data_IF_132129560735
#
_entry.id   IF_132129560735
#
_cell.length_a   1.000
_cell.length_b   1.000
_cell.length_c   1.000
_cell.angle_alpha   90.00
_cell.angle_beta   90.00
_cell.angle_gamma   90.00
#
_symmetry.space_group_name_H-M   'P 1'
#
loop_
_entity.id
_entity.type
_entity.pdbx_description
1 polymer ?
#
# COMPACT_ATOMS: atom_id res chain seq x y z
N UNK A 1 31.99 5.95 -2.97
CA UNK A 1 31.40 6.89 -1.86
C UNK A 1 30.21 6.51 -1.36
N UNK A 2 29.64 6.54 -0.20
CA UNK A 2 28.49 6.91 0.08
C UNK A 2 28.13 8.11 0.43
N UNK A 3 27.43 8.74 -0.16
CA UNK A 3 27.04 10.00 -0.01
C UNK A 3 26.25 10.00 1.36
N UNK A 4 27.17 10.57 2.19
CA UNK A 4 26.37 10.64 3.55
C UNK A 4 25.79 12.26 3.48
N UNK A 5 24.45 12.50 3.12
CA UNK A 5 23.40 13.27 3.76
C UNK A 5 24.11 14.12 4.78
N UNK A 6 24.73 15.53 4.28
CA UNK A 6 25.09 16.30 5.77
C UNK A 6 23.68 16.77 6.22
N UNK A 7 23.40 17.26 7.51
CA UNK A 7 22.57 17.75 8.25
C UNK A 7 22.26 19.54 7.78
N UNK A 8 21.53 19.53 6.99
CA UNK A 8 20.93 21.10 6.78
C UNK A 8 21.07 22.22 7.88
N UNK A 9 22.22 22.51 8.40
CA UNK A 9 22.14 23.68 9.41
C UNK A 9 21.72 24.94 9.10
N UNK A 10 20.68 25.03 8.54
CA UNK A 10 19.36 26.52 8.17
C UNK A 10 18.79 26.50 9.77
N UNK A 11 19.37 28.13 9.83
CA UNK A 11 18.23 28.09 11.35
C UNK A 11 17.35 28.19 11.02
N UNK A 12 16.15 27.51 10.41
CA UNK A 12 14.58 27.26 10.15
C UNK A 12 14.22 25.92 10.79
N UNK A 13 13.59 26.44 12.06
CA UNK A 13 12.94 25.47 12.66
C UNK A 13 12.36 24.41 11.49
N UNK A 14 12.55 23.15 11.46
CA UNK A 14 11.76 22.40 10.57
C UNK A 14 10.54 22.11 10.85
N UNK A 15 9.92 22.35 12.00
CA UNK A 15 8.44 22.58 12.57
C UNK A 15 7.81 23.17 12.38
N UNK A 16 8.18 24.63 12.11
CA UNK A 16 7.55 25.73 11.79
C UNK A 16 6.50 26.00 10.61
N UNK A 17 6.32 25.15 9.66
CA UNK A 17 5.26 24.86 8.72
C UNK A 17 5.83 23.43 7.62
N UNK A 18 4.41 22.71 7.19
CA UNK A 18 4.66 21.85 6.29
C UNK A 18 5.88 21.62 5.02
N UNK A 19 5.79 22.79 4.83
CA UNK A 19 7.08 23.48 3.73
C UNK A 19 8.20 22.88 4.38
N UNK A 20 8.78 23.53 5.37
CA UNK A 20 10.13 23.53 6.02
C UNK A 20 10.11 22.10 6.48
N UNK A 21 9.16 21.44 6.98
CA UNK A 21 9.42 19.75 7.67
C UNK A 21 9.55 18.67 6.64
N UNK A 22 8.54 19.48 5.43
CA UNK A 22 8.68 18.01 3.98
C UNK A 22 10.41 18.25 3.39
N UNK A 23 10.83 19.59 3.23
CA UNK A 23 12.17 20.12 3.32
C UNK A 23 13.32 19.24 3.84
N UNK A 24 13.20 19.35 4.99
CA UNK A 24 14.04 18.17 5.58
C UNK A 24 13.73 16.93 5.59
N UNK A 25 12.59 16.45 6.11
CA UNK A 25 12.03 14.66 5.10
C UNK A 25 12.72 14.16 4.29
N UNK A 26 11.95 15.05 3.13
CA UNK A 26 11.59 14.28 1.90
C UNK A 26 13.70 13.88 1.25
N UNK A 27 14.30 14.47 1.80
CA UNK A 27 15.77 13.68 0.88
C UNK A 27 16.16 12.32 1.75
N UNK A 28 15.53 12.41 3.00
CA UNK A 28 16.11 11.18 3.65
C UNK A 28 14.84 10.23 3.23
N UNK A 29 13.70 10.51 2.86
CA UNK A 29 12.16 9.63 1.95
C UNK A 29 13.51 9.35 0.80
N UNK A 30 14.07 9.94 -0.01
CA UNK A 30 14.75 9.73 -1.42
C UNK A 30 15.37 8.44 -0.77
N UNK A 31 16.47 9.05 -0.22
CA UNK A 31 17.40 7.64 0.07
C UNK A 31 17.34 6.37 0.56
N UNK A 32 15.95 6.48 1.30
CA UNK A 32 15.20 4.84 1.71
C UNK A 32 14.84 4.03 0.73
N UNK A 33 14.02 5.00 -0.51
CA UNK A 33 12.43 4.86 -0.97
C UNK A 33 13.33 4.23 -2.98
N UNK A 34 14.07 5.81 -3.13
CA UNK A 34 14.64 5.88 -4.71
C UNK A 34 15.77 5.09 -4.44
N UNK A 35 17.18 5.23 -3.29
CA UNK A 35 18.23 5.07 -4.17
C UNK A 35 18.25 3.18 -4.15
N UNK A 36 19.23 3.32 -5.24
CA UNK A 36 19.58 1.45 -5.46
C UNK A 36 20.32 1.38 -4.13
N UNK A 37 19.61 0.17 -3.56
CA UNK A 37 20.33 -0.78 -2.62
C UNK A 37 21.23 -1.98 -2.84
N UNK A 38 22.59 -2.63 -3.05
CA UNK A 38 23.01 -3.40 -2.88
C UNK A 38 23.30 -4.44 -2.05
N UNK A 39 22.12 -3.88 -0.60
CA UNK A 39 22.37 -5.50 0.64
C UNK A 39 21.80 -6.11 -0.35
N UNK A 40 22.69 -7.65 0.21
CA UNK A 40 22.03 -8.75 -0.40
C UNK A 40 20.70 -9.21 0.33
N UNK A 41 20.48 -8.76 1.55
CA UNK A 41 19.24 -8.94 2.45
C UNK A 41 18.38 -8.40 2.36
N UNK A 42 18.15 -7.63 0.99
CA UNK A 42 17.00 -6.69 0.89
C UNK A 42 16.40 -5.45 1.96
N UNK A 43 17.70 -5.01 2.51
CA UNK A 43 17.46 -3.87 3.25
C UNK A 43 17.22 -2.39 2.44
N UNK A 44 16.67 -1.93 3.27
CA UNK A 44 16.63 0.15 2.38
C UNK A 44 17.86 0.66 3.09
N UNK A 45 18.43 1.71 2.14
CA UNK A 45 19.73 2.35 2.59
C UNK A 45 19.58 2.88 3.99
N UNK A 46 20.16 2.46 4.80
CA UNK A 46 20.84 3.36 6.35
C UNK A 46 20.33 4.76 6.32
N UNK A 47 19.88 5.72 6.82
CA UNK A 47 19.80 7.05 7.11
C UNK A 47 20.86 6.75 8.82
N UNK A 48 21.74 8.26 8.50
CA UNK A 48 22.38 8.68 9.48
C UNK A 48 21.65 8.54 11.21
N UNK A 49 21.94 8.01 12.39
CA UNK A 49 21.16 8.18 13.20
C UNK A 49 20.52 9.99 13.70
N UNK A 50 22.00 10.48 13.49
CA UNK A 50 21.72 12.30 13.87
C UNK A 50 20.22 12.60 12.45
N UNK A 51 20.11 12.30 11.62
CA UNK A 51 19.24 12.68 10.57
C UNK A 51 17.93 12.35 11.25
N UNK A 52 17.81 10.98 11.57
CA UNK A 52 16.84 9.92 12.10
C UNK A 52 16.26 10.52 13.22
N UNK A 53 16.76 11.01 14.16
CA UNK A 53 17.03 11.35 15.73
C UNK A 53 16.21 13.07 15.64
N UNK A 54 16.96 13.87 14.28
CA UNK A 54 15.93 15.10 13.88
C UNK A 54 14.99 15.14 12.84
N UNK A 55 14.81 14.43 12.37
CA UNK A 55 13.52 14.01 11.37
C UNK A 55 12.32 13.68 12.65
N UNK A 56 12.20 12.62 13.72
CA UNK A 56 12.05 12.09 14.69
C UNK A 56 10.58 13.52 15.48
N UNK A 57 12.45 14.13 15.95
CA UNK A 57 12.27 15.71 17.05
C UNK A 57 11.28 16.76 16.07
N UNK A 58 11.37 17.15 14.64
CA UNK A 58 10.98 17.92 14.10
C UNK A 58 9.37 17.40 13.58
N UNK A 59 9.09 15.91 13.66
CA UNK A 59 7.74 16.27 12.86
C UNK A 59 7.21 15.86 14.54
N UNK A 60 7.45 15.62 15.60
CA UNK A 60 6.99 15.64 17.13
C UNK A 60 6.57 16.54 17.16
N UNK A 61 7.63 18.24 17.17
CA UNK A 61 7.41 19.69 17.32
C UNK A 61 6.20 20.04 16.36
N UNK A 62 6.31 19.75 14.91
CA UNK A 62 5.21 19.59 14.11
C UNK A 62 3.65 19.97 14.56
N UNK A 63 3.54 18.66 15.02
CA UNK A 63 2.23 17.88 15.81
C UNK A 63 1.96 19.01 16.54
N UNK A 64 2.98 19.09 17.49
CA UNK A 64 2.39 20.08 18.98
C UNK A 64 2.43 20.88 18.61
N UNK A 65 3.14 21.87 17.82
CA UNK A 65 2.79 23.37 17.33
C UNK A 65 1.28 23.29 17.00
N UNK A 66 1.25 22.50 16.04
CA UNK A 66 -0.61 22.45 15.13
C UNK A 66 -1.74 22.78 16.15
N UNK A 67 -1.04 21.66 17.60
CA UNK A 67 -1.66 21.66 18.41
C UNK A 67 -2.06 22.77 19.25
N UNK A 68 -1.59 23.85 19.51
CA UNK A 68 -1.67 24.44 20.10
C UNK A 68 -1.94 25.78 19.52
N UNK A 69 -1.57 25.59 17.99
CA UNK A 69 -2.38 26.64 17.49
C UNK A 69 -4.22 26.62 17.15
N UNK A 70 -4.45 25.14 17.93
CA UNK A 70 -5.80 24.90 17.36
C UNK A 70 -6.80 25.53 18.89
N UNK A 71 -5.81 25.19 19.71
CA UNK A 71 -6.36 25.37 21.19
C UNK A 71 -7.01 26.65 21.42
N UNK A 72 -5.49 27.75 21.19
CA UNK A 72 -5.92 28.96 21.10
C UNK A 72 -7.38 30.10 20.70
N UNK A 73 -7.89 28.82 19.65
CA UNK A 73 -9.04 29.28 18.55
C UNK A 73 -10.48 29.00 19.59
N UNK A 74 -10.06 28.85 20.71
CA UNK A 74 -11.57 28.39 21.11
C UNK A 74 -12.14 29.70 22.02
N UNK A 75 -11.64 30.93 21.60
CA UNK A 75 -12.04 32.19 23.00
C UNK A 75 -12.62 32.97 21.97
N UNK A 76 -13.02 32.60 20.50
CA UNK A 76 -13.98 33.90 20.11
C UNK A 76 -15.09 33.24 19.21
N UNK A 77 -16.52 33.67 19.91
CA UNK A 77 -17.35 33.08 19.02
C UNK A 77 -18.04 33.73 17.94
N UNK A 78 -17.22 33.51 16.73
CA UNK A 78 -18.10 33.85 15.84
C UNK A 78 -18.42 32.76 14.15
N UNK A 79 -19.28 33.02 13.61
CA UNK A 79 -19.51 32.10 12.37
C UNK A 79 -19.18 30.64 12.11
N UNK A 80 -19.81 29.80 11.63
CA UNK A 80 -20.22 28.74 11.05
C UNK A 80 -19.72 28.83 9.63
N UNK A 81 -18.79 28.60 9.35
CA UNK A 81 -18.11 27.98 8.13
C UNK A 81 -16.29 27.71 7.82
N UNK A 82 -15.59 27.54 8.91
CA UNK A 82 -14.26 26.53 8.77
C UNK A 82 -14.24 25.50 9.67
N UNK A 83 -14.61 24.39 9.03
CA UNK A 83 -14.53 22.85 10.06
C UNK A 83 -12.71 22.74 9.71
N UNK A 84 -12.00 23.48 9.59
CA UNK A 84 -10.40 23.63 10.05
C UNK A 84 -9.93 23.39 11.64
N UNK A 85 -10.57 23.89 12.13
CA UNK A 85 -10.60 23.23 13.93
C UNK A 85 -10.23 21.63 13.84
N UNK A 86 -9.05 21.05 14.04
CA UNK A 86 -8.62 19.88 14.43
C UNK A 86 -8.06 18.55 13.69
N UNK A 87 -7.18 19.59 12.44
CA UNK A 87 -6.83 18.80 11.30
C UNK A 87 -5.06 17.90 11.21
N UNK A 88 -4.79 18.54 12.71
CA UNK A 88 -3.44 17.77 12.56
C UNK A 88 -2.78 17.09 12.39
N UNK A 89 -1.70 17.21 11.24
CA UNK A 89 -1.06 15.88 10.52
C UNK A 89 -1.77 15.44 9.19
N UNK A 90 -2.65 16.15 8.85
CA UNK A 90 -3.86 15.65 7.85
C UNK A 90 -2.62 15.75 6.55
N UNK A 91 -2.39 17.39 6.63
CA UNK A 91 -1.36 18.10 5.75
C UNK A 91 -0.18 16.65 4.89
N UNK A 92 0.41 16.87 5.87
CA UNK A 92 1.59 15.45 6.26
C UNK A 92 1.66 14.17 5.54
N UNK A 93 0.15 13.97 6.16
CA UNK A 93 -0.47 12.27 5.52
C UNK A 93 -0.59 12.48 4.07
N UNK A 94 -1.21 13.88 3.46
CA UNK A 94 -1.69 14.06 1.99
C UNK A 94 -0.23 14.26 1.52
N UNK A 95 0.51 14.65 1.41
CA UNK A 95 2.15 15.53 1.42
C UNK A 95 2.92 13.08 1.15
N UNK A 96 2.77 12.64 2.19
CA UNK A 96 3.53 11.68 1.92
C UNK A 96 2.77 10.28 0.99
N UNK A 97 1.17 10.86 0.62
CA UNK A 97 0.21 10.30 -0.31
C UNK A 97 1.06 10.09 -1.49
N UNK A 98 1.30 12.14 -1.78
CA UNK A 98 1.45 12.00 -3.52
C UNK A 98 2.78 11.85 -3.41
N UNK A 99 4.20 11.76 -2.46
CA UNK A 99 5.06 11.49 -2.42
C UNK A 99 5.35 9.87 -2.88
N UNK A 100 4.35 8.65 -1.95
CA UNK A 100 4.45 7.65 -2.83
C UNK A 100 3.52 7.15 -4.02
N UNK A 101 2.75 8.13 -4.53
CA UNK A 101 2.35 7.52 -6.08
C UNK A 101 3.49 8.44 -6.94
N UNK A 102 4.08 9.41 -6.81
CA UNK A 102 5.46 9.79 -7.52
C UNK A 102 6.06 8.73 -7.47
N UNK A 103 6.83 8.48 -6.44
CA UNK A 103 7.85 7.04 -6.26
C UNK A 103 7.27 5.89 -7.26
N UNK A 104 5.98 5.15 -7.19
CA UNK A 104 5.44 4.20 -7.72
C UNK A 104 5.62 4.47 -9.32
N UNK A 105 4.97 5.73 -9.53
CA UNK A 105 5.08 6.25 -11.31
C UNK A 105 6.13 6.33 -11.98
N UNK A 106 7.61 6.46 -10.97
CA UNK A 106 8.59 6.56 -11.43
C UNK A 106 9.06 4.98 -11.86
N UNK A 107 8.98 3.91 -10.79
CA UNK A 107 8.95 2.83 -11.62
C UNK A 107 8.15 2.24 -12.70
N UNK A 108 6.81 2.69 -12.33
CA UNK A 108 5.69 2.46 -13.56
C UNK A 108 6.28 2.54 -14.83
N UNK A 109 7.26 4.20 -15.11
CA UNK A 109 7.64 4.55 -16.10
C UNK A 109 9.34 3.71 -16.55
N UNK A 110 10.23 3.36 -15.75
CA UNK A 110 10.94 2.58 -15.60
C UNK A 110 10.66 1.21 -16.12
N UNK A 111 9.63 0.51 -16.24
CA UNK A 111 9.12 -0.52 -16.96
C UNK A 111 9.66 -1.06 -17.73
N UNK A 112 10.25 -2.35 -17.96
CA UNK A 112 10.91 -2.19 -19.83
C UNK A 112 9.19 -2.31 -20.66
N UNK A 113 9.66 -2.74 -21.80
CA UNK A 113 8.32 -3.09 -23.08
C UNK A 113 8.15 -4.54 -22.81
N UNK A 114 9.43 -4.79 -22.87
CA UNK A 114 9.07 -6.55 -23.10
C UNK A 114 8.78 -7.26 -21.55
N UNK A 115 7.99 -8.53 -22.19
CA UNK A 115 7.17 -9.08 -20.99
C UNK A 115 7.74 -10.13 -20.21
N UNK A 116 9.23 -10.88 -20.35
CA UNK A 116 9.98 -11.49 -20.27
C UNK A 116 10.79 -10.51 -19.38
N UNK A 117 11.61 -9.34 -19.29
CA UNK A 117 12.10 -8.65 -18.31
C UNK A 117 11.30 -8.04 -17.52
N UNK A 118 9.91 -7.83 -17.89
CA UNK A 118 9.06 -7.23 -16.66
C UNK A 118 9.12 -7.78 -15.64
N UNK A 119 8.83 -8.99 -15.30
CA UNK A 119 8.93 -9.64 -14.25
C UNK A 119 10.16 -9.84 -13.40
N UNK A 120 11.35 -9.82 -14.24
CA UNK A 120 12.85 -9.30 -13.72
C UNK A 120 13.22 -8.15 -13.09
N UNK A 121 12.22 -7.24 -13.64
CA UNK A 121 12.58 -5.79 -13.07
C UNK A 121 11.45 -5.15 -12.39
N UNK A 122 10.20 -5.81 -11.84
CA UNK A 122 9.03 -5.53 -10.98
C UNK A 122 9.16 -6.26 -9.72
N UNK A 123 9.71 -7.45 -9.90
CA UNK A 123 10.28 -8.37 -8.28
C UNK A 123 11.12 -7.21 -7.66
N UNK A 124 12.37 -7.44 -8.05
CA UNK A 124 13.72 -6.50 -7.33
C UNK A 124 13.27 -4.95 -7.00
N UNK A 125 12.16 -4.37 -8.17
CA UNK A 125 11.67 -2.90 -7.70
C UNK A 125 10.71 -2.61 -6.65
N UNK A 126 10.06 -3.26 -6.41
CA UNK A 126 9.10 -3.91 -5.64
C UNK A 126 9.60 -4.10 -4.04
N UNK A 127 11.16 -5.10 -4.30
CA UNK A 127 11.47 -5.50 -2.63
C UNK A 127 12.19 -4.04 -2.56
N UNK A 128 12.68 -3.45 -3.04
CA UNK A 128 13.68 -2.21 -2.59
C UNK A 128 12.36 -1.13 -2.22
N UNK A 129 11.68 -0.63 -2.93
CA UNK A 129 10.29 -0.18 -2.66
C UNK A 129 9.68 -0.22 -1.29
N UNK A 130 9.51 -1.78 -1.27
CA UNK A 130 8.40 -2.50 0.04
C UNK A 130 9.98 -1.98 1.35
N UNK A 131 11.40 -2.75 1.18
CA UNK A 131 11.94 -2.35 2.26
C UNK A 131 11.90 -0.72 2.74
N UNK A 132 12.41 -0.07 1.35
CA UNK A 132 12.24 1.51 2.35
C UNK A 132 10.58 1.76 2.44
N UNK A 133 9.83 1.32 2.02
CA UNK A 133 8.46 1.71 2.81
C UNK A 133 8.28 1.26 4.23
N UNK A 134 8.74 0.26 4.18
CA UNK A 134 9.08 -0.02 5.84
C UNK A 134 9.95 0.65 6.81
N UNK A 135 11.23 1.18 6.18
CA UNK A 135 11.80 2.59 7.09
C UNK A 135 11.04 3.51 6.92
N UNK A 136 10.42 3.68 5.87
CA UNK A 136 9.43 5.39 5.86
C UNK A 136 8.73 4.84 7.41
N UNK A 137 7.83 4.35 7.43
CA UNK A 137 6.66 3.57 8.35
C UNK A 137 7.73 3.92 9.85
N UNK A 138 8.87 3.59 9.88
CA UNK A 138 9.31 3.36 11.38
C UNK A 138 9.99 4.78 11.48
N UNK A 139 10.66 5.88 10.63
CA UNK A 139 11.00 7.04 10.50
C UNK A 139 9.81 7.95 10.87
N UNK A 140 8.57 7.99 10.20
CA UNK A 140 7.37 8.49 10.39
C UNK A 140 6.43 8.10 11.24
N UNK A 141 6.79 7.17 12.23
CA UNK A 141 5.74 6.61 13.23
C UNK A 141 5.25 7.85 13.99
N UNK A 142 5.24 9.02 14.39
CA UNK A 142 4.67 9.70 14.86
C UNK A 142 3.34 9.76 14.34
N UNK A 143 3.04 9.86 12.83
CA UNK A 143 2.23 10.46 11.78
C UNK A 143 1.51 9.34 12.37
N UNK A 144 1.37 7.66 11.92
CA UNK A 144 0.72 6.62 12.64
C UNK A 144 0.05 6.90 14.04
N UNK A 145 1.03 7.43 14.73
CA UNK A 145 0.13 7.31 16.61
C UNK A 145 -0.80 8.15 16.75
N UNK A 146 -0.56 9.51 16.12
CA UNK A 146 -1.21 10.57 16.34
C UNK A 146 -2.56 11.14 14.90
N UNK A 147 -2.22 10.66 14.02
CA UNK A 147 -3.04 11.26 12.84
C UNK A 147 -3.57 9.85 12.13
N UNK A 148 -2.98 8.86 12.18
CA UNK A 148 -3.68 7.41 11.55
C UNK A 148 -4.41 6.67 12.72
N UNK A 149 -3.82 6.71 13.75
CA UNK A 149 -4.75 6.09 14.78
C UNK A 149 -5.85 6.95 15.47
N UNK A 150 -5.67 8.24 15.37
CA UNK A 150 -7.05 9.36 15.61
C UNK A 150 -8.12 9.14 14.09
N UNK A 151 -7.79 9.20 12.99
CA UNK A 151 -8.51 9.15 11.70
C UNK A 151 -9.16 7.68 11.78
N UNK A 152 -8.37 6.84 12.00
CA UNK A 152 -9.07 5.00 12.63
C UNK A 152 -9.92 5.31 13.53
N UNK A 153 -9.95 6.02 14.73
CA UNK A 153 -11.13 6.33 15.85
C UNK A 153 -12.09 6.95 15.34
N UNK A 154 -11.62 8.06 14.36
CA UNK A 154 -12.89 9.04 14.01
C UNK A 154 -13.83 8.23 12.53
N UNK A 155 -13.69 6.71 11.59
CA UNK A 155 -14.20 5.90 11.54
C UNK A 155 -13.68 6.58 9.69
N UNK A 156 -12.60 6.71 9.30
CA UNK A 156 -11.63 6.99 8.39
C UNK A 156 -10.46 5.53 7.71
N UNK A 157 -10.83 4.32 8.88
CA UNK A 157 -9.95 3.43 7.96
C UNK A 157 -9.83 2.43 6.97
N UNK A 158 -9.57 1.45 7.00
CA UNK A 158 -9.31 0.78 6.02
C UNK A 158 -10.57 -0.17 6.50
N UNK A 159 -11.59 -0.70 7.11
CA UNK A 159 -12.59 -1.09 7.96
C UNK A 159 -13.17 0.25 8.64
N UNK A 160 -14.15 0.39 7.64
CA UNK A 160 -15.10 1.86 8.23
C UNK A 160 -16.73 0.90 9.22
N UNK A 161 -16.90 1.16 10.35
CA UNK A 161 -18.27 0.80 10.98
C UNK A 161 -19.24 1.20 10.07
N UNK A 162 -19.30 2.25 9.70
CA UNK A 162 -20.23 2.50 8.62
C UNK A 162 -20.16 0.71 7.08
N UNK A 163 -19.49 0.64 6.59
CA UNK A 163 -19.44 -0.51 5.86
C UNK A 163 -20.04 -1.85 6.27
N UNK A 164 -19.72 -1.95 8.10
CA UNK A 164 -19.77 -2.71 8.49
C UNK A 164 -21.72 -2.76 8.65
N UNK A 165 -21.80 -2.01 9.16
CA UNK A 165 -23.27 -1.26 9.95
C UNK A 165 -23.98 -1.68 8.42
N UNK A 166 -24.23 -1.07 7.12
CA UNK A 166 -24.62 -1.21 6.37
C UNK A 166 -24.53 -2.99 5.46
N UNK A 167 -23.94 -3.92 5.91
CA UNK A 167 -23.69 -5.08 5.82
C UNK A 167 -24.54 -5.89 6.96
N UNK A 168 -24.30 -5.42 8.19
CA UNK A 168 -25.27 -5.79 9.16
C UNK A 168 -26.62 -5.22 9.71
N UNK A 169 -26.98 -4.46 9.04
CA UNK A 169 -28.11 -3.86 9.34
C UNK A 169 -29.61 -4.40 9.65
N UNK A 170 -29.63 -5.36 8.88
CA UNK A 170 -30.21 -6.36 8.98
C UNK A 170 -30.65 -7.70 10.17
N UNK A 171 -29.43 -7.23 11.23
CA UNK A 171 -29.14 -8.35 12.44
C UNK A 171 -29.26 -7.08 13.30
N UNK A 172 -28.89 -5.96 13.38
CA UNK A 172 -28.95 -5.04 14.41
C UNK A 172 -30.08 -4.58 15.01
N UNK A 173 -30.31 -4.84 16.17
CA UNK A 173 -31.62 -4.30 16.95
C UNK A 173 -31.22 -2.61 17.85
N UNK A 174 -31.87 -1.80 17.54
CA UNK A 174 -31.95 -0.81 18.31
C UNK A 174 -31.98 -0.56 19.64
N UNK A 175 -31.71 -1.44 19.97
CA UNK A 175 -31.27 -2.07 21.63
C UNK A 175 -29.93 -2.84 21.60
N UNK A 176 -29.13 -3.20 20.82
CA UNK A 176 -27.80 -3.53 20.50
C UNK A 176 -27.00 -2.70 21.64
N UNK A 177 -26.46 -3.38 22.41
CA UNK A 177 -25.49 -2.85 23.52
C UNK A 177 -24.09 -2.36 22.77
N UNK A 178 -23.14 -1.40 23.13
CA UNK A 178 -21.97 -1.07 22.83
C UNK A 178 -20.70 -2.28 22.66
N UNK A 179 -20.90 -3.02 23.45
CA UNK A 179 -20.47 -4.35 23.26
C UNK A 179 -20.55 -5.38 22.52
N UNK A 180 -21.87 -5.63 22.03
CA UNK A 180 -22.16 -6.17 20.97
C UNK A 180 -21.71 -5.64 19.56
N UNK A 181 -22.09 -4.58 19.42
CA UNK A 181 -21.48 -4.34 18.47
C UNK A 181 -20.13 -4.09 18.20
N UNK A 182 -19.28 -3.74 19.52
CA UNK A 182 -17.13 -4.10 19.38
C UNK A 182 -17.13 -5.19 18.72
N UNK A 183 -17.56 -6.52 19.20
CA UNK A 183 -17.50 -7.94 18.95
C UNK A 183 -17.97 -8.52 17.67
N UNK A 184 -19.09 -7.71 17.24
CA UNK A 184 -19.80 -7.85 16.07
C UNK A 184 -18.44 -6.83 14.67
N UNK A 185 -18.03 -6.24 15.12
CA UNK A 185 -16.58 -5.04 14.46
C UNK A 185 -15.69 -6.07 14.22
N UNK A 186 -15.18 -7.14 15.32
CA UNK A 186 -13.98 -7.75 15.60
C UNK A 186 -14.24 -8.98 14.81
N UNK A 187 -15.54 -9.40 14.79
CA UNK A 187 -16.14 -11.10 14.27
C UNK A 187 -15.91 -10.13 12.48
N UNK A 188 -16.44 -9.64 12.01
CA UNK A 188 -16.11 -8.90 10.89
C UNK A 188 -14.87 -8.36 10.79
N UNK A 189 -14.08 -7.90 10.90
CA UNK A 189 -12.78 -7.55 10.94
C UNK A 189 -11.94 -9.08 10.26
N UNK A 190 -12.04 -9.69 11.65
CA UNK A 190 -11.72 -11.27 11.18
C UNK A 190 -11.61 -12.10 9.69
N UNK A 191 -13.18 -11.89 9.28
CA UNK A 191 -13.78 -12.51 8.04
C UNK A 191 -13.36 -11.65 7.19
N UNK A 192 -13.08 -10.73 7.49
CA UNK A 192 -12.13 -9.79 6.20
C UNK A 192 -10.48 -10.47 6.23
N UNK A 193 -9.91 -10.51 7.03
CA UNK A 193 -8.73 -10.98 7.11
C UNK A 193 -8.67 -12.11 6.94
N UNK A 194 -9.83 -12.80 7.13
CA UNK A 194 -9.55 -14.55 6.15
C UNK A 194 -9.49 -14.42 3.92
N UNK A 195 -9.64 -13.18 3.92
CA UNK A 195 -9.75 -13.17 2.38
C UNK A 195 -7.77 -12.96 2.35
N UNK A 196 -7.08 -12.56 3.60
CA UNK A 196 -5.52 -11.89 3.35
C UNK A 196 -4.51 -13.89 3.79
N UNK A 197 -5.73 -14.36 3.97
CA UNK A 197 -4.47 -16.11 4.16
C UNK A 197 -4.32 -15.64 5.70
N UNK A 198 -5.20 -15.04 6.68
CA UNK A 198 -5.43 -15.46 8.37
C UNK A 198 -6.13 -16.81 8.39
N UNK A 199 -5.88 -17.38 9.70
CA UNK A 199 -6.34 -18.67 10.04
C UNK A 199 -6.64 -17.84 11.62
N UNK A 200 -8.00 -18.82 12.16
CA UNK A 200 -7.74 -18.95 13.69
C UNK A 200 -7.21 -19.26 14.43
N UNK A 201 -6.17 -18.87 15.48
CA UNK A 201 -5.01 -19.11 15.71
C UNK A 201 -3.72 -18.61 15.45
N UNK A 202 -3.61 -17.94 14.41
CA UNK A 202 -2.63 -17.37 13.67
C UNK A 202 -1.53 -16.47 14.68
N UNK A 203 0.00 -16.85 14.66
CA UNK A 203 0.45 -15.42 15.42
C UNK A 203 0.13 -13.96 15.07
N UNK A 204 0.09 -13.25 16.00
CA UNK A 204 0.21 -11.74 15.70
C UNK A 204 0.76 -11.37 14.90
N UNK A 205 1.76 -11.74 14.02
CA UNK A 205 2.82 -11.26 13.07
C UNK A 205 1.91 -11.67 12.16
N UNK A 206 1.03 -12.85 11.73
CA UNK A 206 0.84 -12.95 10.73
C UNK A 206 -0.54 -12.50 10.32
N UNK A 207 -1.51 -12.18 11.84
CA UNK A 207 -2.88 -11.10 11.83
C UNK A 207 -2.31 -9.46 11.06
N UNK A 208 -0.84 -9.03 11.90
CA UNK A 208 -0.63 -7.78 11.30
C UNK A 208 -0.11 -7.56 9.92
N UNK A 209 0.09 -8.90 9.61
CA UNK A 209 0.64 -8.91 7.84
C UNK A 209 -0.64 -9.40 7.02
N UNK A 210 -1.81 -9.91 7.20
CA UNK A 210 -2.88 -9.69 6.82
C UNK A 210 -3.74 -8.13 6.85
N UNK A 211 -4.01 -7.59 7.66
CA UNK A 211 -3.89 -6.38 8.37
C UNK A 211 -3.68 -5.45 7.36
N UNK A 212 -2.17 -5.29 6.92
CA UNK A 212 -1.02 -4.55 5.92
C UNK A 212 -1.83 -5.04 4.46
N UNK A 213 -1.94 -6.27 4.11
CA UNK A 213 -2.65 -6.23 3.07
C UNK A 213 -4.01 -6.07 2.77
N UNK A 214 -5.08 -5.83 3.75
CA UNK A 214 -6.40 -5.22 3.74
C UNK A 214 -6.87 -3.89 3.53
N UNK A 215 -5.03 -3.45 4.27
CA UNK A 215 -5.29 -2.13 4.08
C UNK A 215 -4.44 -1.57 2.94
N UNK A 216 -3.64 -1.78 2.00
CA UNK A 216 -2.92 -1.74 0.94
C UNK A 216 -3.94 -1.92 0.03
N UNK A 217 -5.18 -3.03 0.26
CA UNK A 217 -6.13 -3.01 -0.76
C UNK A 217 -7.67 -1.94 -0.65
N UNK A 218 -7.40 -1.42 0.41
CA UNK A 218 -8.50 -0.53 0.76
C UNK A 218 -8.60 0.47 -0.78
N UNK A 219 -9.80 1.28 -0.57
CA UNK A 219 -9.65 2.46 -1.35
C UNK A 219 -9.07 3.47 -0.69
N UNK A 220 -8.55 4.54 -2.01
CA UNK A 220 -7.70 5.61 -2.05
C UNK A 220 -8.36 6.81 -0.90
N UNK A 221 -9.37 6.82 -0.30
CA UNK A 221 -10.10 7.56 0.44
C UNK A 221 -9.79 7.17 1.91
N UNK A 222 -9.41 6.22 2.29
CA UNK A 222 -9.65 5.65 3.51
C UNK A 222 -7.83 5.79 3.75
N UNK A 223 -8.04 6.36 5.23
CA UNK A 223 -6.94 6.48 5.90
C UNK A 223 -6.02 4.98 6.52
N UNK A 224 -4.74 4.64 6.26
CA UNK A 224 -3.86 3.49 6.77
C UNK A 224 -2.74 4.23 7.32
N UNK A 225 -1.86 2.72 7.84
CA UNK A 225 -0.36 3.63 8.40
C UNK A 225 0.08 3.22 6.79
N UNK A 226 1.67 4.07 7.10
CA UNK A 226 2.54 4.86 6.23
C UNK A 226 3.01 3.29 5.30
N UNK A 227 3.52 2.74 5.67
CA UNK A 227 3.62 0.74 5.52
C UNK A 227 2.77 0.63 4.31
N UNK A 228 1.27 0.74 4.63
CA UNK A 228 0.26 0.10 4.13
C UNK A 228 -0.27 1.43 2.53
N UNK A 229 -0.30 2.46 3.35
CA UNK A 229 -0.32 3.85 2.24
C UNK A 229 0.92 4.14 1.05
N UNK A 230 2.08 3.37 1.25
CA UNK A 230 2.69 3.88 0.06
C UNK A 230 3.02 1.90 -0.90
N UNK A 231 2.37 0.53 0.07
CA UNK A 231 1.83 -0.63 -1.14
C UNK A 231 0.57 -0.52 -1.77
N UNK A 232 -0.18 0.73 -1.22
CA UNK A 232 -1.63 0.85 -1.53
C UNK A 232 -1.10 1.96 -3.20
N UNK A 233 -0.11 2.79 -3.13
CA UNK A 233 0.07 3.53 -4.36
C UNK A 233 1.23 2.53 -5.43
N UNK A 234 1.80 1.96 -4.39
CA UNK A 234 2.72 0.74 -5.80
C UNK A 234 1.18 -0.21 -6.23
N UNK A 235 0.13 -0.57 -5.79
CA UNK A 235 -1.11 -1.41 -6.25
C UNK A 235 -1.69 -0.40 -7.72
N UNK A 236 -1.80 1.00 -7.28
CA UNK A 236 -2.65 2.11 -8.24
C UNK A 236 -1.47 2.53 -9.77
N UNK A 237 -0.73 2.41 -9.06
CA UNK A 237 0.13 3.09 -9.89
C UNK A 237 1.17 1.91 -11.12
N UNK A 238 0.98 0.93 -10.67
CA UNK A 238 2.27 -0.20 -11.17
C UNK A 238 1.23 -1.53 -11.37
N UNK A 239 1.32 -2.20 -10.49
CA UNK A 239 -0.17 -3.59 -10.51
C UNK A 239 -1.36 -2.94 -11.58
N UNK A 240 -1.91 -2.67 -11.34
CA UNK A 240 -3.33 -2.31 -11.74
C UNK A 240 -3.31 -1.70 -13.09
N UNK A 241 -2.69 -0.89 -13.73
CA UNK A 241 -1.94 -1.21 -14.79
C UNK A 241 -1.57 -1.99 -15.29
N UNK A 242 -0.99 -2.78 -15.28
CA UNK A 242 0.10 -3.90 -15.58
C UNK A 242 -1.24 -5.09 -15.79
N UNK A 243 -1.74 -5.55 -14.59
CA UNK A 243 -3.05 -6.23 -14.72
C UNK A 243 -4.40 -6.36 -16.06
N UNK A 244 -4.47 -4.73 -16.02
CA UNK A 244 -5.48 -3.79 -16.66
C UNK A 244 -5.81 -5.04 -18.41
N UNK A 245 -6.61 -5.16 -18.25
CA UNK A 245 -6.92 -6.09 -20.23
C UNK A 245 -6.79 -4.88 -21.23
N UNK A 246 -5.85 -4.82 -22.45
CA UNK A 246 -5.89 -3.71 -23.36
C UNK A 246 -8.04 -3.26 -23.87
N UNK A 247 -8.27 -2.19 -23.81
CA UNK A 247 -9.55 -2.26 -24.21
C UNK A 247 -9.63 -1.97 -25.57
N UNK A 248 -9.99 -3.13 -26.64
CA UNK A 248 -9.95 -2.88 -28.16
C UNK A 248 -11.24 -1.93 -28.10
N UNK A 249 -10.69 -0.75 -28.53
CA UNK A 249 -11.70 -0.04 -29.42
C UNK A 249 -12.37 -0.32 -30.49
N UNK A 250 -13.13 -1.39 -30.63
CA UNK A 250 -14.08 -1.54 -31.60
C UNK A 250 -15.30 -1.27 -31.72
N UNK A 251 -15.47 -0.50 -32.79
CA UNK A 251 -17.08 -0.56 -32.65
C UNK A 251 -17.68 -1.92 -33.54
N UNK A 252 -18.17 -3.02 -32.63
CA UNK A 252 -18.99 -3.78 -33.40
C UNK A 252 -20.40 -3.39 -33.65
N UNK A 253 -21.03 -2.88 -34.34
CA UNK A 253 -22.08 -3.06 -34.94
C UNK A 253 -22.42 -4.46 -35.72
N UNK A 254 -22.46 -5.26 -35.10
CA UNK A 254 -22.50 -6.97 -35.92
C UNK A 254 -23.68 -7.26 -35.34
N UNK A 255 -24.93 -7.41 -36.28
CA UNK A 255 -26.14 -7.35 -35.99
C UNK A 255 -26.08 -9.20 -36.22
N UNK A 256 -25.71 -10.02 -35.28
CA UNK A 256 -25.72 -11.62 -35.76
C UNK A 256 -25.62 -12.31 -34.24
N UNK A 257 -26.59 -12.98 -33.15
CA UNK A 257 -27.00 -13.84 -32.42
C UNK A 257 -26.15 -14.79 -32.82
N UNK A 258 -24.88 -15.02 -32.07
CA UNK A 258 -24.47 -16.26 -31.93
C UNK A 258 -24.89 -17.20 -30.47
N UNK A 259 -25.28 -18.53 -30.62
CA UNK A 259 -25.85 -19.19 -29.31
C UNK A 259 -24.91 -19.27 -28.15
N UNK A 260 -24.71 -18.63 -27.30
CA UNK A 260 -24.41 -18.80 -26.06
C UNK A 260 -24.25 -20.42 -25.00
N UNK A 261 -22.76 -20.54 -25.75
CA UNK A 261 -22.76 -21.85 -24.88
C UNK A 261 -22.03 -21.45 -23.42
N UNK A 262 -21.47 -22.41 -22.54
CA UNK A 262 -21.24 -21.89 -21.11
C UNK A 262 -19.48 -21.61 -21.37
N UNK A 263 -19.54 -20.67 -20.55
CA UNK A 263 -17.69 -20.35 -20.20
C UNK A 263 -16.93 -21.29 -20.50
N UNK A 264 -16.28 -21.10 -21.37
CA UNK A 264 -14.76 -21.53 -21.52
C UNK A 264 -13.96 -19.76 -21.64
N UNK A 265 -12.62 -19.84 -20.87
CA UNK A 265 -12.34 -18.64 -20.71
C UNK A 265 -11.44 -18.44 -22.83
N UNK A 266 -12.44 -17.58 -23.30
CA UNK A 266 -12.78 -17.27 -24.62
C UNK A 266 -11.02 -16.75 -24.75
N UNK A 267 -9.90 -18.07 -25.24
CA UNK A 267 -8.32 -17.06 -25.81
C UNK A 267 -8.37 -16.12 -26.58
N UNK A 268 -9.60 -15.46 -27.00
CA UNK A 268 -9.10 -14.24 -28.02
C UNK A 268 -9.11 -12.63 -27.12
N UNK A 269 -9.10 -12.64 -26.05
CA UNK A 269 -9.15 -11.54 -25.23
C UNK A 269 -7.75 -11.26 -25.09
N UNK A 270 -7.25 -9.99 -25.00
CA UNK A 270 -5.96 -9.53 -24.97
C UNK A 270 -5.42 -9.62 -23.40
N UNK A 271 -5.06 -10.43 -22.59
CA UNK A 271 -4.51 -10.72 -21.72
C UNK A 271 -3.47 -8.81 -21.03
N UNK A 272 -4.26 -9.09 -19.46
CA UNK A 272 -3.31 -7.81 -18.93
C UNK A 272 -1.68 -8.57 -19.23
N UNK A 273 -0.95 -7.51 -19.70
CA UNK A 273 0.69 -7.41 -19.61
C UNK A 273 1.44 -7.72 -18.53
N UNK A 274 0.72 -7.88 -17.56
CA UNK A 274 1.72 -8.95 -16.15
C UNK A 274 0.90 -10.60 -16.43
N UNK A 275 -0.20 -10.68 -16.90
CA UNK A 275 -0.49 -12.36 -16.90
C UNK A 275 0.08 -12.69 -18.25
N UNK A 276 0.51 -11.78 -19.46
CA UNK A 276 1.33 -12.59 -20.57
C UNK A 276 2.62 -12.97 -19.76
N UNK A 277 3.57 -12.20 -18.91
CA UNK A 277 4.45 -11.79 -18.66
C UNK A 277 4.77 -13.20 -17.78
N UNK A 278 3.50 -13.04 -16.62
CA UNK A 278 3.81 -14.36 -15.83
C UNK A 278 3.14 -16.12 -17.00
N UNK A 279 2.54 -15.91 -17.72
CA UNK A 279 2.82 -17.22 -18.74
C UNK A 279 3.82 -17.61 -19.31
N UNK A 280 4.60 -16.53 -20.31
CA UNK A 280 5.76 -16.33 -20.03
C UNK A 280 6.90 -17.00 -19.21
N UNK A 281 7.14 -16.49 -18.66
CA UNK A 281 7.87 -16.90 -17.62
C UNK A 281 7.67 -18.21 -16.88
N UNK A 282 6.50 -18.78 -16.84
CA UNK A 282 6.37 -20.13 -16.39
C UNK A 282 6.45 -21.01 -17.69
N UNK A 283 6.73 -20.90 -18.78
CA UNK A 283 6.64 -21.89 -20.47
C UNK A 283 7.97 -21.56 -21.03
N UNK A 284 8.55 -20.34 -20.90
CA UNK A 284 9.95 -20.56 -20.98
C UNK A 284 10.60 -21.95 -20.51
N UNK A 285 11.90 -22.07 -21.25
CA UNK A 285 13.13 -22.87 -21.08
C UNK A 285 13.87 -21.92 -21.36
N UNK A 286 13.81 -21.16 -21.18
CA UNK A 286 15.17 -19.72 -21.53
C UNK A 286 15.77 -19.79 -19.69
N UNK A 287 14.84 -19.38 -18.74
CA UNK A 287 15.11 -19.43 -17.48
C UNK A 287 15.30 -20.38 -16.50
N UNK A 288 16.45 -20.92 -15.87
CA UNK A 288 17.01 -21.75 -15.07
C UNK A 288 15.27 -22.28 -13.78
N UNK A 289 15.07 -23.43 -13.71
CA UNK A 289 14.33 -23.38 -12.83
C UNK A 289 14.12 -22.74 -11.43
N UNK A 290 15.52 -22.43 -10.78
CA UNK A 290 15.50 -21.84 -9.70
C UNK A 290 15.58 -20.20 -9.73
N UNK A 291 15.67 -20.22 -10.51
CA UNK A 291 15.11 -18.22 -11.01
C UNK A 291 13.74 -18.07 -11.51
N UNK A 292 13.07 -19.14 -12.39
CA UNK A 292 11.97 -18.87 -12.56
C UNK A 292 11.22 -19.34 -11.16
N UNK A 293 11.33 -19.85 -9.99
CA UNK A 293 10.82 -20.03 -8.79
C UNK A 293 10.79 -18.83 -8.11
N UNK A 294 11.62 -18.36 -7.96
CA UNK A 294 12.77 -17.27 -7.03
C UNK A 294 11.46 -15.64 -7.74
N UNK A 295 11.38 -15.45 -9.05
CA UNK A 295 10.70 -14.88 -9.23
C UNK A 295 9.04 -14.57 -9.42
N UNK A 296 8.59 -16.03 -9.79
CA UNK A 296 7.56 -16.56 -9.03
C UNK A 296 6.92 -16.48 -7.54
N UNK A 297 7.49 -16.74 -7.26
CA UNK A 297 7.17 -16.01 -5.77
C UNK A 297 7.75 -14.84 -5.21
N UNK A 298 8.61 -14.11 -5.65
CA UNK A 298 8.44 -12.98 -5.62
C UNK A 298 7.73 -11.91 -5.97
N UNK A 299 6.87 -12.39 -6.92
CA UNK A 299 5.46 -11.77 -8.04
C UNK A 299 4.53 -12.31 -7.20
N UNK A 300 4.23 -13.15 -6.31
CA UNK A 300 3.09 -14.13 -5.53
C UNK A 300 3.15 -12.77 -4.34
N UNK A 301 4.17 -13.02 -3.75
CA UNK A 301 4.28 -12.16 -2.62
C UNK A 301 4.36 -10.67 -2.97
N UNK A 302 4.85 -10.06 -4.00
CA UNK A 302 4.20 -8.38 -4.62
C UNK A 302 3.23 -8.38 -4.62
N UNK A 303 2.03 -9.29 -5.35
CA UNK A 303 0.67 -9.43 -5.27
C UNK A 303 -0.12 -9.74 -4.17
N UNK A 304 0.56 -10.59 -3.37
CA UNK A 304 0.12 -10.22 -1.30
C UNK A 304 -0.03 -8.94 -0.84
N UNK A 305 1.37 -8.45 -0.57
CA UNK A 305 1.40 -7.22 0.09
C UNK A 305 0.87 -6.06 -0.61
N UNK A 306 0.69 -6.11 -1.99
CA UNK A 306 0.26 -4.83 -2.57
C UNK A 306 -1.19 -4.82 -2.53
N UNK A 307 -2.07 -5.52 -1.45
CA UNK A 307 -3.46 -6.16 -1.70
C UNK A 307 -4.57 -6.64 -2.80
N UNK A 308 -3.32 -7.77 -3.54
CA UNK A 308 -4.23 -8.15 -4.93
C UNK A 308 -4.50 -9.56 -3.78
N UNK A 309 -6.00 -9.42 -4.50
CA UNK A 309 -6.52 -10.81 -3.24
C UNK A 309 -6.10 -11.99 -4.02
N UNK A 310 -6.09 -13.35 -2.97
CA UNK A 310 -6.42 -14.67 -3.66
C UNK A 310 -7.13 -15.11 -3.97
N UNK A 311 -8.26 -14.65 -4.38
CA UNK A 311 -9.36 -15.18 -5.48
C UNK A 311 -9.05 -14.62 -6.89
N UNK A 312 -8.05 -13.72 -7.27
CA UNK A 312 -7.83 -12.89 -8.72
C UNK A 312 -6.42 -14.11 -9.05
N UNK A 313 -7.04 -14.60 -10.54
CA UNK A 313 -6.81 -15.50 -11.30
C UNK A 313 -5.34 -15.66 -11.49
N UNK A 314 -4.50 -14.65 -11.73
CA UNK A 314 -3.73 -14.86 -11.64
C UNK A 314 -2.22 -15.33 -10.21
N UNK A 315 -3.12 -14.78 -9.36
CA UNK A 315 -2.47 -15.03 -8.03
C UNK A 315 -2.77 -16.28 -7.69
N UNK A 316 -3.86 -17.15 -7.99
CA UNK A 316 -4.00 -18.84 -8.05
C UNK A 316 -3.17 -18.94 -8.85
N UNK A 317 -2.64 -18.80 -10.02
CA UNK A 317 -1.56 -19.44 -11.38
C UNK A 317 -0.49 -19.61 -10.56
N UNK A 318 0.18 -18.57 -10.12
CA UNK A 318 1.25 -18.42 -9.26
C UNK A 318 1.19 -19.31 -8.16
N UNK A 319 0.27 -19.29 -6.95
CA UNK A 319 0.23 -20.53 -5.98
C UNK A 319 0.37 -21.70 -6.19
N UNK A 320 -0.25 -21.61 -7.30
CA UNK A 320 -1.01 -23.23 -8.22
C UNK A 320 1.00 -23.73 -8.78
N UNK A 321 1.44 -22.95 -9.33
CA UNK A 321 2.56 -23.23 -9.50
C UNK A 321 3.72 -23.28 -8.83
N UNK A 322 3.78 -22.72 -7.39
CA UNK A 322 4.69 -22.79 -6.19
C UNK A 322 4.25 -23.99 -5.69
N UNK A 323 3.29 -24.40 -5.20
CA UNK A 323 2.85 -25.71 -4.82
C UNK A 323 2.88 -26.81 -5.53
N UNK A 324 2.83 -26.75 -6.12
CA UNK A 324 2.91 -28.50 -7.25
C UNK A 324 4.66 -28.07 -7.61
N UNK A 325 5.66 -27.28 -7.40
CA UNK A 325 6.93 -27.47 -7.38
C UNK A 325 7.77 -27.54 -6.25
N UNK A 326 7.17 -26.95 -4.88
CA UNK A 326 7.07 -27.99 -3.48
C UNK A 326 7.43 -29.25 -3.63
N UNK A 327 6.22 -29.97 -4.24
CA UNK A 327 5.91 -31.42 -3.85
C UNK A 327 6.79 -32.10 -4.49
N UNK A 328 7.28 -31.96 -5.43
CA UNK A 328 8.14 -32.49 -6.50
C UNK A 328 10.22 -32.29 -5.95
N UNK A 329 9.98 -31.93 -5.15
CA UNK A 329 11.46 -31.56 -4.83
C UNK A 329 11.22 -32.36 -3.01
#
# INVERSE_FOLDING_TARGET
>A
MPTILNHASGSANPATSLSSLWAYVQPALDHIIKSPSNDPNGKAPAIDYGLYAGIHSACYNYFTAQSESGAISFAAPTDLKSNHQGNSGTDIYEQLEQYFSEASREIALGAPLDDITLIQYIVPSFNRYHAGAQSANRLLNYVNRHYVKRAVDEDRGWLRFSDVFDSLAKNINAEDTREIISKLLREKRLQELKKWGYEEGDPPEQVAFAEGCAEAASPIDRVVPISSLAHRRFRTEVMEPLLASPKIKGKSKAKHKIPKTPAAPNPALPRGRLARAVKELLETDDIDEEERLRLAGGLAKTLQVVGIRNDHALRKKLDKYLTTTNSES
#
